data_IF_728017673918
#
_entry.id   IF_728017673918
#
_cell.length_a   1.000
_cell.length_b   1.000
_cell.length_c   1.000
_cell.angle_alpha   90.00
_cell.angle_beta   90.00
_cell.angle_gamma   90.00
#
_symmetry.space_group_name_H-M   'P 1'
#
loop_
_entity.id
_entity.type
_entity.pdbx_description
1 polymer ?
#
# COMPACT_ATOMS: atom_id res chain seq x y z
N UNK A 1 8.01 2.07 21.92
CA UNK A 1 6.46 2.25 21.31
C UNK A 1 7.37 1.66 20.00
N UNK A 2 6.12 0.36 19.47
CA UNK A 2 6.79 -0.16 18.50
C UNK A 2 5.68 0.64 17.54
N UNK A 3 5.66 1.64 16.59
CA UNK A 3 5.02 2.16 15.93
C UNK A 3 4.62 1.37 14.19
N UNK A 4 3.98 0.06 15.01
CA UNK A 4 3.17 -0.71 13.78
C UNK A 4 2.68 -0.24 12.69
N UNK A 5 1.97 0.66 12.54
CA UNK A 5 1.80 1.81 11.52
C UNK A 5 2.49 2.14 10.26
N UNK A 6 3.74 1.96 10.38
CA UNK A 6 4.59 2.79 9.55
C UNK A 6 5.19 1.62 8.52
N UNK A 7 5.03 0.68 8.68
CA UNK A 7 5.19 -0.82 7.55
C UNK A 7 5.01 -0.38 6.42
N UNK A 8 3.26 -0.29 6.35
CA UNK A 8 2.63 -0.19 5.08
C UNK A 8 2.73 1.20 4.13
N UNK A 9 3.29 2.24 4.64
CA UNK A 9 3.19 3.50 4.28
C UNK A 9 4.63 3.36 3.70
N UNK A 10 5.67 2.53 4.29
CA UNK A 10 7.27 2.38 3.61
C UNK A 10 6.98 1.73 2.47
N UNK A 11 6.23 0.80 2.31
CA UNK A 11 5.99 -0.63 1.34
C UNK A 11 5.68 -0.01 0.13
N UNK A 12 4.49 0.85 0.40
CA UNK A 12 3.91 1.67 -0.80
C UNK A 12 5.06 2.44 -1.18
N UNK A 13 5.58 3.24 -0.63
CA UNK A 13 6.77 3.93 -1.18
C UNK A 13 7.68 3.41 -1.84
N UNK A 14 8.12 2.27 -1.03
CA UNK A 14 9.50 1.37 -1.57
C UNK A 14 8.82 1.14 -3.22
N UNK A 15 7.71 0.53 -3.01
CA UNK A 15 7.02 0.20 -4.85
C UNK A 15 7.59 1.25 -5.75
N UNK A 16 6.66 2.96 -5.50
CA UNK A 16 6.37 3.71 -6.17
C UNK A 16 8.00 4.04 -6.75
N UNK A 17 9.09 3.79 -6.08
CA UNK A 17 10.48 4.13 -5.68
C UNK A 17 11.16 2.91 -6.95
N UNK A 18 10.78 1.96 -6.73
CA UNK A 18 11.20 1.15 -7.26
C UNK A 18 10.96 1.21 -8.99
N UNK A 19 9.33 1.31 -9.24
CA UNK A 19 8.77 1.67 -10.48
C UNK A 19 9.45 2.95 -10.99
N UNK A 20 9.36 3.55 -10.48
CA UNK A 20 10.41 4.93 -10.99
C UNK A 20 11.95 4.74 -11.32
N UNK A 21 12.61 4.09 -10.81
CA UNK A 21 13.53 3.89 -10.85
C UNK A 21 14.05 2.86 -11.70
N UNK A 22 12.73 1.93 -12.11
CA UNK A 22 13.05 0.81 -13.62
C UNK A 22 12.38 1.35 -14.69
N UNK A 23 11.54 2.68 -14.23
CA UNK A 23 11.53 3.55 -15.67
C UNK A 23 12.82 4.70 -16.13
N UNK A 24 13.26 5.10 -15.26
CA UNK A 24 14.59 5.80 -15.49
C UNK A 24 15.85 4.64 -15.83
N UNK A 25 15.43 3.03 -16.02
CA UNK A 25 16.17 2.28 -16.83
C UNK A 25 17.81 1.69 -14.99
N UNK A 26 17.37 2.16 -14.18
CA UNK A 26 17.99 1.51 -12.94
C UNK A 26 17.70 0.33 -12.63
N UNK A 27 18.25 -1.04 -12.73
CA UNK A 27 17.89 -2.34 -12.31
C UNK A 27 18.62 -2.72 -11.20
N UNK A 28 17.96 -1.96 -10.07
CA UNK A 28 18.68 -2.14 -8.80
C UNK A 28 18.20 -3.99 -8.19
N UNK A 29 19.49 -4.11 -7.40
CA UNK A 29 19.13 -5.68 -7.09
C UNK A 29 18.28 -5.07 -5.51
N UNK A 30 17.48 -6.21 -5.46
CA UNK A 30 16.54 -6.34 -4.18
C UNK A 30 17.06 -5.44 -2.88
N UNK A 31 18.16 -5.78 -2.69
CA UNK A 31 18.94 -5.70 -1.56
C UNK A 31 19.48 -4.01 -1.50
N UNK A 32 19.89 -3.38 -2.37
CA UNK A 32 20.54 -1.94 -2.78
C UNK A 32 18.78 -1.45 -3.04
N UNK A 33 17.79 -1.77 -3.30
CA UNK A 33 16.78 -1.07 -3.32
C UNK A 33 15.95 -0.75 -2.26
N UNK A 34 15.76 -2.16 -1.14
CA UNK A 34 15.52 -2.03 -0.22
C UNK A 34 16.70 -0.75 1.11
N UNK A 35 17.84 -0.64 1.10
CA UNK A 35 18.68 0.37 1.46
C UNK A 35 18.24 1.63 1.34
N UNK A 36 18.66 1.75 -0.21
CA UNK A 36 17.95 2.92 -0.49
C UNK A 36 16.38 3.79 -0.38
N UNK A 37 15.36 2.82 -0.82
CA UNK A 37 14.73 3.16 0.27
C UNK A 37 14.38 3.29 1.68
N UNK A 38 15.45 2.56 2.33
CA UNK A 38 15.58 3.30 3.96
C UNK A 38 15.95 4.44 4.28
N UNK A 39 16.66 4.49 3.40
CA UNK A 39 17.57 5.97 3.54
C UNK A 39 16.77 6.87 3.10
N UNK A 40 16.41 7.04 2.16
CA UNK A 40 15.01 8.12 1.33
C UNK A 40 14.21 8.22 2.54
N UNK A 41 13.61 7.09 3.23
CA UNK A 41 12.59 7.16 3.91
C UNK A 41 12.43 8.01 5.34
N UNK A 42 14.23 7.83 5.68
CA UNK A 42 14.25 8.41 6.76
C UNK A 42 14.47 9.77 6.63
N UNK A 43 14.75 10.04 5.44
CA UNK A 43 14.85 11.92 5.67
C UNK A 43 13.95 12.27 4.77
N UNK A 44 12.59 11.42 4.61
CA UNK A 44 11.37 12.13 3.83
C UNK A 44 10.77 12.84 5.20
N UNK A 45 9.83 14.31 4.78
CA UNK A 45 9.25 14.96 6.12
C UNK A 45 8.04 13.92 6.57
N UNK A 46 7.97 14.66 8.05
CA UNK A 46 6.92 13.80 8.28
C UNK A 46 5.45 14.47 7.63
N UNK A 47 5.11 15.14 7.30
CA UNK A 47 3.96 15.78 6.25
C UNK A 47 3.72 14.34 4.67
N UNK A 48 5.08 14.45 4.40
CA UNK A 48 5.31 13.15 3.14
C UNK A 48 4.58 11.83 3.72
N UNK A 49 5.33 11.06 5.05
CA UNK A 49 5.16 10.13 6.00
C UNK A 49 3.50 10.34 6.18
N UNK A 50 2.71 11.32 6.63
CA UNK A 50 1.33 11.72 7.27
C UNK A 50 0.96 11.08 5.67
N UNK A 51 1.30 11.95 4.61
CA UNK A 51 0.34 11.91 3.06
C UNK A 51 0.43 10.20 2.68
N UNK A 52 1.51 9.57 2.94
CA UNK A 52 1.27 7.82 2.18
C UNK A 52 0.14 6.85 3.59
N UNK A 53 0.33 7.80 4.91
CA UNK A 53 -0.76 6.79 6.05
C UNK A 53 -2.05 7.28 5.77
N UNK A 54 -2.10 8.28 5.02
CA UNK A 54 -3.91 8.09 4.90
C UNK A 54 -4.00 7.71 3.76
N UNK A 55 -3.20 7.90 2.09
CA UNK A 55 -3.41 6.95 1.60
C UNK A 55 -3.50 6.04 1.64
N UNK A 56 -2.94 4.86 2.45
CA UNK A 56 -2.76 3.73 3.13
C UNK A 56 -4.29 3.49 4.03
N UNK A 57 -4.67 4.13 4.51
CA UNK A 57 -5.59 3.90 5.51
C UNK A 57 -7.12 4.34 4.57
N UNK A 58 -7.20 4.90 3.83
CA UNK A 58 -8.31 4.80 2.75
C UNK A 58 -7.75 3.89 1.50
N UNK A 59 -7.03 3.51 1.49
CA UNK A 59 -7.18 2.48 0.28
C UNK A 59 -7.24 1.19 1.13
N UNK A 60 -7.42 0.75 2.60
CA UNK A 60 -7.50 -0.45 3.02
C UNK A 60 -8.95 0.00 3.35
N UNK A 61 -9.43 0.75 3.47
CA UNK A 61 -10.96 1.15 3.96
C UNK A 61 -11.75 0.56 2.71
N UNK A 62 -10.88 1.40 1.27
CA UNK A 62 -12.11 1.17 0.07
C UNK A 62 -11.91 -0.72 -0.39
N UNK A 63 -10.69 -1.28 -0.17
CA UNK A 63 -10.59 -2.80 -0.30
C UNK A 63 -11.16 -3.80 1.04
N UNK A 64 -11.65 -3.26 2.23
CA UNK A 64 -12.52 -3.72 2.82
C UNK A 64 -14.09 -3.65 2.57
N UNK A 65 -13.77 -2.50 1.69
CA UNK A 65 -15.56 -2.32 1.64
C UNK A 65 -15.72 -3.16 0.22
N UNK A 66 -14.74 -3.44 -0.94
CA UNK A 66 -15.17 -4.22 -1.74
C UNK A 66 -15.29 -5.84 -1.42
N UNK A 67 -14.46 -6.06 -0.62
CA UNK A 67 -14.25 -7.73 0.34
C UNK A 67 -15.99 -7.22 0.77
N UNK A 68 -16.04 -6.85 1.67
CA UNK A 68 -17.66 -6.97 2.23
C UNK A 68 -18.73 -6.94 1.01
N UNK A 69 -18.49 -5.83 0.40
CA UNK A 69 -19.93 -6.31 -0.84
C UNK A 69 -19.36 -8.03 -1.66
N UNK A 70 -18.17 -8.89 -1.74
CA UNK A 70 -18.33 -9.57 -2.61
C UNK A 70 -19.02 -10.92 -1.50
N UNK A 71 -18.41 -10.88 0.07
CA UNK A 71 -19.19 -11.71 0.64
C UNK A 71 -20.49 -11.62 1.16
N UNK A 72 -20.81 -10.46 1.24
CA UNK A 72 -22.51 -10.30 1.43
C UNK A 72 -23.36 -10.13 0.22
N UNK A 73 -22.85 -10.09 -1.43
CA UNK A 73 -23.66 -10.29 -2.41
C UNK A 73 -23.56 -11.89 -2.34
N UNK A 74 -23.31 -12.88 -2.00
CA UNK A 74 -22.83 -14.46 -1.71
C UNK A 74 -24.46 -14.80 -1.56
N UNK A 75 -25.38 -13.97 -0.63
CA UNK A 75 -26.57 -14.71 -0.30
C UNK A 75 -27.53 -14.33 -0.73
N UNK A 76 -28.07 -13.88 -1.90
CA UNK A 76 -29.08 -13.65 -2.18
C UNK A 76 -29.28 -14.34 -3.49
N UNK A 77 -28.24 -15.07 -4.39
CA UNK A 77 -28.92 -16.02 -5.47
C UNK A 77 -29.45 -16.97 -4.82
N UNK A 78 -30.43 -16.89 -4.19
CA UNK A 78 -31.26 -18.21 -4.08
C UNK A 78 -32.80 -17.95 -3.65
N UNK A 79 -33.79 -17.83 -4.48
CA UNK A 79 -34.73 -17.91 -4.42
C UNK A 79 -35.90 -17.28 -5.22
N UNK A 80 -35.99 -17.22 -6.22
CA UNK A 80 -37.18 -17.23 -7.47
C UNK A 80 -37.69 -18.48 -8.25
N UNK A 81 -38.56 -19.04 -7.32
CA UNK A 81 -39.00 -20.50 -7.80
C UNK A 81 -40.42 -19.95 -7.95
N UNK A 82 -41.10 -19.60 -8.80
CA UNK A 82 -42.69 -19.54 -9.05
C UNK A 82 -42.92 -19.09 -10.62
#
# INVERSE_FOLDING_TARGET
>A
MTTRNGGNAFIIFRKQLNEHLRSLGYNLNMQEHSKIASYIWSKQSMEVKSHFKEHTVQMKKMLNDQLKQLFCKSNNDNGTDH
#
